data_IF_384783513410
#
_entry.id   IF_384783513410
#
_cell.length_a   1.000
_cell.length_b   1.000
_cell.length_c   1.000
_cell.angle_alpha   90.00
_cell.angle_beta   90.00
_cell.angle_gamma   90.00
#
_symmetry.space_group_name_H-M   'P 1'
#
loop_
_entity.id
_entity.type
_entity.pdbx_description
1 polymer ?
#
# COMPACT_ATOMS: atom_id res chain seq x y z
N UNK A 1 -12.65 -69.23 65.64
CA UNK A 1 -12.37 -68.18 65.67
C UNK A 1 -12.92 -66.86 65.11
N UNK A 2 -13.93 -66.56 65.80
CA UNK A 2 -14.97 -65.69 65.40
C UNK A 2 -15.04 -64.23 64.49
N UNK A 3 -15.65 -64.08 63.37
CA UNK A 3 -15.73 -62.79 63.08
C UNK A 3 -17.39 -62.72 62.51
N UNK A 4 -17.86 -61.61 63.50
CA UNK A 4 -19.16 -61.44 62.96
C UNK A 4 -19.21 -59.55 63.58
N UNK A 5 -19.70 -58.86 62.52
CA UNK A 5 -20.93 -57.69 62.21
C UNK A 5 -21.12 -57.05 62.80
N UNK A 6 -21.13 -55.25 62.14
CA UNK A 6 -21.11 -54.22 62.57
C UNK A 6 -21.74 -53.33 63.36
N UNK A 7 -21.39 -52.54 63.61
CA UNK A 7 -21.97 -51.03 64.65
C UNK A 7 -21.92 -50.07 63.64
N UNK A 8 -22.80 -49.25 63.17
CA UNK A 8 -23.26 -48.16 62.99
C UNK A 8 -23.01 -46.68 64.49
N UNK A 9 -23.04 -46.11 64.06
CA UNK A 9 -23.44 -44.60 64.11
C UNK A 9 -22.85 -43.08 64.16
N UNK A 10 -22.97 -42.07 63.42
CA UNK A 10 -23.12 -40.80 63.65
C UNK A 10 -22.08 -39.76 63.70
N UNK A 11 -21.75 -39.00 62.70
CA UNK A 11 -21.69 -37.63 63.07
C UNK A 11 -20.40 -36.47 63.79
N UNK A 12 -19.62 -35.94 63.32
CA UNK A 12 -19.66 -34.34 63.42
C UNK A 12 -19.51 -33.71 62.53
N UNK A 13 -20.00 -32.61 62.22
CA UNK A 13 -19.44 -31.64 60.86
C UNK A 13 -18.67 -30.84 61.27
N UNK A 14 -17.69 -30.34 60.79
CA UNK A 14 -16.80 -29.15 60.07
C UNK A 14 -16.68 -28.69 58.71
N UNK A 15 -17.79 -27.44 58.91
CA UNK A 15 -17.32 -26.67 57.45
C UNK A 15 -15.57 -26.29 57.84
N UNK A 16 -15.20 -26.28 56.58
CA UNK A 16 -13.79 -26.23 56.52
C UNK A 16 -13.57 -25.13 55.12
N UNK A 17 -14.43 -23.63 55.09
CA UNK A 17 -14.56 -23.34 53.64
C UNK A 17 -13.04 -22.68 53.46
N UNK A 18 -12.56 -23.27 52.44
CA UNK A 18 -10.82 -22.88 51.69
C UNK A 18 -11.41 -21.71 51.05
N UNK A 19 -10.94 -20.87 51.63
CA UNK A 19 -10.65 -19.45 50.65
C UNK A 19 -9.55 -19.61 49.73
N UNK A 20 -10.08 -20.07 48.31
CA UNK A 20 -8.88 -19.82 47.21
C UNK A 20 -8.55 -18.59 46.33
N UNK A 21 -7.48 -17.79 47.39
CA UNK A 21 -7.13 -16.63 46.08
C UNK A 21 -7.07 -16.79 44.88
N UNK A 22 -7.32 -16.85 44.26
CA UNK A 22 -7.53 -16.82 42.31
C UNK A 22 -6.71 -15.16 42.70
N UNK A 23 -5.71 -15.41 42.32
CA UNK A 23 -4.79 -14.16 42.20
C UNK A 23 -4.64 -14.21 40.53
N UNK A 24 -5.61 -13.53 39.83
CA UNK A 24 -5.55 -13.00 38.58
C UNK A 24 -4.79 -11.84 38.53
N UNK A 25 -3.72 -12.31 38.13
CA UNK A 25 -3.23 -11.17 37.33
C UNK A 25 -3.60 -10.73 36.28
N UNK A 26 -4.63 -9.80 35.88
CA UNK A 26 -4.98 -9.27 34.71
C UNK A 26 -3.87 -8.75 34.14
N UNK A 27 -3.40 -9.41 33.05
CA UNK A 27 -2.83 -8.72 31.72
C UNK A 27 -4.11 -8.10 31.08
N UNK A 28 -3.96 -6.26 31.67
CA UNK A 28 -4.33 -5.59 30.93
C UNK A 28 -3.07 -5.34 29.42
N UNK A 29 -3.70 -6.04 28.78
CA UNK A 29 -3.48 -5.60 27.17
C UNK A 29 -3.54 -4.22 27.27
N UNK A 30 -2.14 -3.06 27.73
CA UNK A 30 -2.75 -1.92 27.01
C UNK A 30 -2.94 -1.70 25.57
N UNK A 31 -3.75 -1.26 25.32
CA UNK A 31 -4.49 -0.87 24.05
C UNK A 31 -3.84 0.45 23.65
N UNK A 32 -2.51 0.32 23.11
CA UNK A 32 -1.74 1.42 22.62
C UNK A 32 -2.61 2.18 22.02
N UNK A 33 -2.40 3.65 22.09
CA UNK A 33 -3.69 4.79 21.51
C UNK A 33 -3.58 4.53 20.07
N UNK A 34 -4.89 5.02 19.06
CA UNK A 34 -4.54 5.09 17.51
C UNK A 34 -3.53 6.27 17.50
N UNK A 35 -2.52 6.13 16.53
CA UNK A 35 -1.48 7.36 16.22
C UNK A 35 -2.17 8.34 15.35
N UNK A 36 -2.47 9.51 15.67
CA UNK A 36 -2.95 10.40 15.34
C UNK A 36 -2.72 10.72 13.80
N UNK A 37 -3.40 10.60 12.32
CA UNK A 37 -2.90 11.07 11.21
C UNK A 37 -2.93 12.67 10.87
N UNK A 38 -1.84 13.02 10.51
CA UNK A 38 -1.64 14.75 10.45
C UNK A 38 -2.77 15.10 9.19
N UNK A 39 -3.25 16.40 9.24
CA UNK A 39 -4.29 16.66 8.35
C UNK A 39 -3.71 17.97 7.18
N UNK A 40 -2.50 17.75 7.16
CA UNK A 40 -1.43 18.75 6.44
C UNK A 40 -1.40 17.93 4.56
N UNK A 41 -1.57 19.18 3.75
CA UNK A 41 -1.33 19.01 2.04
C UNK A 41 -0.25 19.98 1.77
N UNK A 42 0.74 18.82 1.01
CA UNK A 42 1.01 18.09 0.85
C UNK A 42 1.23 17.20 1.79
N UNK A 43 0.67 15.66 1.98
CA UNK A 43 1.29 14.56 3.45
C UNK A 43 2.57 14.97 3.42
N UNK A 44 3.17 14.81 5.00
CA UNK A 44 5.01 14.74 5.28
C UNK A 44 5.48 13.40 4.26
N UNK A 45 6.81 13.75 4.46
CA UNK A 45 7.50 12.62 3.64
C UNK A 45 7.37 11.43 4.48
N UNK A 46 7.64 11.11 5.71
CA UNK A 46 7.97 9.82 6.13
C UNK A 46 8.92 9.53 6.48
N UNK A 47 9.19 8.16 6.22
CA UNK A 47 10.80 7.90 6.83
C UNK A 47 11.62 8.03 5.41
N UNK A 48 12.59 8.56 5.94
CA UNK A 48 13.64 9.14 5.00
C UNK A 48 14.21 7.63 3.98
N UNK A 49 14.50 8.17 2.68
CA UNK A 49 14.30 6.94 1.28
C UNK A 49 16.32 6.99 1.44
N UNK A 50 16.72 6.05 1.75
CA UNK A 50 18.07 6.17 1.63
C UNK A 50 18.57 6.23 -0.22
N UNK A 51 19.57 6.78 -0.42
CA UNK A 51 19.89 7.48 -1.53
C UNK A 51 20.22 5.80 -2.27
N UNK A 52 20.26 5.33 -3.43
CA UNK A 52 20.07 4.29 -4.10
C UNK A 52 21.39 5.02 -5.79
N UNK A 53 21.83 4.02 -6.14
CA UNK A 53 22.26 4.06 -7.87
C UNK A 53 21.00 3.36 -8.69
N UNK A 54 20.07 4.79 -9.04
CA UNK A 54 19.34 4.44 -10.02
C UNK A 54 19.49 4.13 -11.59
N UNK A 55 20.93 4.05 -11.76
CA UNK A 55 21.24 3.37 -13.15
C UNK A 55 22.11 2.01 -12.87
N UNK A 56 22.31 1.58 -11.33
CA UNK A 56 22.77 -0.15 -11.39
C UNK A 56 21.95 -1.22 -12.64
N UNK A 57 22.62 -1.93 -12.77
CA UNK A 57 22.21 -3.00 -13.52
C UNK A 57 21.06 -4.00 -12.49
N UNK A 58 20.02 -4.45 -13.25
CA UNK A 58 19.24 -5.02 -12.94
C UNK A 58 18.14 -4.10 -11.52
N UNK A 59 17.22 -4.81 -11.43
CA UNK A 59 15.94 -4.13 -10.43
C UNK A 59 16.68 -3.31 -9.39
N UNK A 60 16.62 -1.86 -9.39
CA UNK A 60 16.91 -1.07 -8.77
C UNK A 60 16.58 -0.93 -7.19
N UNK A 61 14.99 -0.91 -7.35
CA UNK A 61 14.35 -1.11 -6.06
C UNK A 61 14.74 -2.34 -5.09
N UNK A 62 15.72 -3.04 -5.27
CA UNK A 62 16.10 -4.08 -4.63
C UNK A 62 17.64 -3.63 -3.21
N UNK A 63 18.06 -2.54 -3.97
CA UNK A 63 18.98 -1.62 -3.06
C UNK A 63 18.20 -1.23 -1.78
N UNK A 64 16.75 -0.98 -2.03
CA UNK A 64 15.53 -0.31 -0.80
C UNK A 64 14.89 -1.63 -0.22
N UNK A 65 15.00 -2.98 -0.21
CA UNK A 65 14.32 -3.89 0.52
C UNK A 65 14.49 -4.21 1.65
N UNK A 66 15.80 -4.01 2.52
CA UNK A 66 16.29 -3.92 3.55
C UNK A 66 15.62 -2.69 4.55
N UNK A 67 15.56 -1.61 3.92
CA UNK A 67 14.75 -0.58 4.18
C UNK A 67 13.03 -0.65 4.21
N UNK A 68 12.32 -0.99 3.16
CA UNK A 68 10.98 -0.96 2.85
C UNK A 68 10.71 -2.47 4.00
N UNK A 69 11.87 -3.83 4.23
CA UNK A 69 11.22 -4.52 5.28
C UNK A 69 11.40 -3.88 6.56
N UNK A 70 12.25 -2.72 7.30
CA UNK A 70 12.27 -1.99 8.35
C UNK A 70 11.08 -1.79 9.01
N UNK A 71 9.98 -0.89 7.74
CA UNK A 71 9.06 -0.41 8.21
C UNK A 71 7.35 -0.60 7.75
N UNK A 72 7.48 -2.01 6.91
CA UNK A 72 6.63 -1.91 6.42
C UNK A 72 5.11 -2.76 6.98
N UNK A 73 5.49 -3.22 8.22
CA UNK A 73 4.74 -4.14 9.11
C UNK A 73 3.62 -2.83 9.67
N UNK A 74 4.05 -2.05 10.57
CA UNK A 74 2.83 -1.11 10.97
C UNK A 74 1.91 -0.53 10.06
N UNK A 75 2.71 -0.45 8.65
CA UNK A 75 2.01 0.34 7.88
C UNK A 75 0.97 -0.86 6.64
N UNK A 76 1.07 -1.98 6.91
CA UNK A 76 0.75 -3.32 6.26
C UNK A 76 0.91 -2.92 4.31
N UNK A 77 2.07 -2.16 4.21
CA UNK A 77 2.59 -2.36 2.74
C UNK A 77 3.33 -3.49 2.29
N UNK A 78 3.19 -4.22 1.49
CA UNK A 78 4.37 -5.36 0.89
C UNK A 78 5.22 -4.57 0.60
N UNK A 79 6.32 -5.48 0.85
CA UNK A 79 7.98 -4.83 0.67
C UNK A 79 8.33 -4.74 -0.60
N UNK A 80 7.86 -5.64 -1.37
CA UNK A 80 8.46 -4.82 -2.73
C UNK A 80 7.50 -3.34 -3.17
N UNK A 81 5.75 -3.56 -2.72
CA UNK A 81 5.55 -2.44 -3.29
C UNK A 81 6.08 -1.40 -2.48
N UNK A 82 6.31 -1.18 -1.63
CA UNK A 82 7.39 -0.20 -0.87
C UNK A 82 8.54 0.07 -0.81
N UNK A 83 9.54 -0.72 -1.60
CA UNK A 83 11.00 -0.52 -2.37
C UNK A 83 10.53 0.29 -3.69
N UNK A 84 9.59 -0.61 -4.35
CA UNK A 84 9.05 0.34 -5.49
C UNK A 84 8.64 1.52 -4.94
N UNK A 85 8.07 1.98 -4.45
CA UNK A 85 7.62 3.44 -4.12
C UNK A 85 9.09 4.82 -3.37
N UNK A 86 9.84 3.85 -3.11
CA UNK A 86 10.94 4.48 -2.09
C UNK A 86 11.67 4.77 -3.98
N UNK A 87 12.03 3.54 -4.49
CA UNK A 87 12.67 3.94 -5.30
C UNK A 87 11.97 5.08 -6.50
N UNK A 88 10.75 4.53 -7.12
CA UNK A 88 10.49 5.78 -7.55
C UNK A 88 10.22 7.36 -6.81
N UNK A 89 10.24 7.44 -6.05
CA UNK A 89 10.80 8.50 -5.04
C UNK A 89 12.08 9.07 -5.45
N UNK A 90 12.81 8.13 -5.46
CA UNK A 90 14.71 8.51 -5.30
C UNK A 90 15.12 8.04 -6.85
N UNK A 91 14.41 8.10 -7.80
CA UNK A 91 14.61 8.23 -8.98
C UNK A 91 14.19 9.65 -9.55
N UNK A 92 12.90 10.39 -9.01
CA UNK A 92 12.70 11.37 -9.12
C UNK A 92 13.33 12.43 -8.18
N UNK A 93 13.96 12.58 -7.24
CA UNK A 93 14.62 13.04 -6.40
C UNK A 93 16.52 13.67 -7.35
N UNK A 94 16.64 12.44 -7.96
CA UNK A 94 17.79 12.46 -8.99
C UNK A 94 17.55 13.07 -10.23
N UNK A 95 16.64 12.75 -10.48
CA UNK A 95 16.23 13.57 -11.95
C UNK A 95 15.19 14.75 -12.24
N UNK A 96 14.82 15.07 -11.16
CA UNK A 96 13.77 16.13 -11.29
C UNK A 96 13.60 16.58 -9.99
N UNK A 97 14.73 16.61 -9.10
CA UNK A 97 14.83 17.36 -8.02
C UNK A 97 13.62 18.57 -7.76
N UNK A 98 13.71 19.18 -8.51
CA UNK A 98 12.14 20.38 -8.30
C UNK A 98 11.00 19.84 -7.77
N UNK A 99 10.84 18.55 -8.19
CA UNK A 99 9.48 18.14 -7.86
C UNK A 99 9.50 17.93 -6.39
N UNK A 100 10.41 17.20 -5.57
CA UNK A 100 9.70 17.34 -4.35
C UNK A 100 9.10 16.35 -4.03
N UNK A 101 8.63 15.00 -5.00
CA UNK A 101 7.81 14.29 -4.70
C UNK A 101 8.65 13.11 -3.64
N UNK A 102 7.46 13.01 -2.35
CA UNK A 102 7.70 12.09 -1.20
C UNK A 102 6.67 10.09 -1.72
N UNK A 103 7.57 9.45 -1.57
CA UNK A 103 7.09 7.93 -1.18
C UNK A 103 5.60 7.57 -0.81
N UNK A 104 5.61 8.56 0.18
CA UNK A 104 4.22 8.50 0.75
C UNK A 104 2.85 8.62 0.06
N UNK A 105 3.19 9.59 -0.81
CA UNK A 105 2.29 10.06 -2.31
C UNK A 105 2.20 8.85 -3.22
N UNK A 106 2.89 8.06 -3.35
CA UNK A 106 2.76 6.51 -4.55
C UNK A 106 2.43 5.63 -3.46
N UNK A 107 2.43 5.59 -2.69
CA UNK A 107 2.13 4.65 -1.30
C UNK A 107 0.10 5.15 -0.98
N UNK A 108 0.07 6.28 -0.81
CA UNK A 108 -1.54 6.48 -0.76
C UNK A 108 -2.09 6.20 -2.20
N UNK A 109 -1.32 6.11 -3.40
CA UNK A 109 -2.38 5.80 -4.62
C UNK A 109 -1.93 4.66 -5.42
N UNK A 110 -1.48 3.73 -4.68
CA UNK A 110 -1.45 2.03 -4.56
C UNK A 110 -2.24 1.86 -3.91
N UNK A 111 -2.37 2.23 -2.07
CA UNK A 111 -3.21 1.79 -1.61
C UNK A 111 -4.70 1.94 -2.09
N UNK A 112 -5.28 3.19 -2.56
CA UNK A 112 -6.26 3.39 -3.13
C UNK A 112 -6.74 2.79 -4.75
N UNK A 113 -6.04 2.84 -5.60
CA UNK A 113 -5.91 1.69 -6.64
C UNK A 113 -6.14 0.02 -6.25
N UNK A 114 -5.50 0.12 -5.71
CA UNK A 114 -4.68 -1.82 -5.41
C UNK A 114 -4.88 -2.50 -4.25
N UNK A 115 -4.65 -1.44 -3.32
CA UNK A 115 -4.45 -1.80 -1.51
C UNK A 115 -2.87 -2.29 -1.54
N UNK A 116 -2.16 -1.70 -2.89
CA UNK A 116 -0.48 -2.10 -2.52
C UNK A 116 -0.36 -3.72 -3.84
N UNK A 117 -1.34 -3.59 -5.00
CA UNK A 117 -1.27 -4.57 -5.41
C UNK A 117 -1.79 -6.00 -5.22
N UNK A 118 -2.78 -5.98 -4.27
CA UNK A 118 -3.64 -6.76 -3.39
C UNK A 118 -5.40 -6.88 -3.65
N UNK A 119 -5.41 -6.12 -4.99
CA UNK A 119 -6.64 -6.12 -5.47
C UNK A 119 -7.57 -7.55 -5.67
N UNK A 120 -8.77 -7.72 -5.70
CA UNK A 120 -9.49 -9.05 -5.79
C UNK A 120 -8.23 -10.52 -5.97
N UNK A 121 -7.93 -10.33 -4.74
CA UNK A 121 -7.17 -11.89 -4.98
C UNK A 121 -5.87 -11.83 -5.24
N UNK A 122 -5.32 -10.34 -6.13
CA UNK A 122 -3.93 -10.33 -6.47
C UNK A 122 -2.72 -10.14 -5.32
N UNK A 123 -1.70 -10.78 -5.56
CA UNK A 123 -0.56 -10.37 -5.01
C UNK A 123 0.64 -9.93 -5.54
N UNK A 124 1.34 -9.33 -5.37
CA UNK A 124 2.97 -8.93 -5.67
C UNK A 124 3.62 -10.68 -5.69
N UNK A 125 4.44 -10.78 -6.42
CA UNK A 125 5.76 -11.77 -6.25
C UNK A 125 6.70 -10.88 -6.12
N UNK A 126 7.42 -11.98 -5.63
CA UNK A 126 8.82 -11.18 -5.37
C UNK A 126 9.69 -10.26 -5.97
N UNK A 127 9.38 -10.25 -7.76
CA UNK A 127 9.68 -9.96 -8.59
C UNK A 127 8.58 -8.46 -9.07
N UNK A 128 7.86 -8.36 -8.27
CA UNK A 128 7.27 -7.30 -8.54
C UNK A 128 5.96 -7.35 -9.32
N UNK A 129 5.94 -8.63 -9.96
CA UNK A 129 4.78 -8.55 -10.55
C UNK A 129 3.14 -8.83 -9.50
N UNK A 130 2.11 -7.92 -9.94
CA UNK A 130 0.91 -8.15 -9.57
C UNK A 130 0.10 -9.46 -10.34
N UNK A 131 -0.01 -10.89 -9.43
CA UNK A 131 -0.53 -11.96 -9.76
C UNK A 131 -1.86 -12.66 -9.13
N UNK A 132 -2.75 -12.90 -9.94
CA UNK A 132 -3.02 -12.40 -11.13
C UNK A 132 -3.46 -11.31 -11.74
N UNK A 133 -2.77 -11.06 -12.66
CA UNK A 133 -2.93 -9.23 -12.82
C UNK A 133 -4.27 -8.38 -12.50
N UNK A 134 -4.33 -7.26 -12.04
CA UNK A 134 -5.27 -6.46 -11.59
C UNK A 134 -5.83 -5.53 -13.43
N UNK A 135 -6.87 -6.37 -14.07
CA UNK A 135 -7.53 -5.36 -15.12
C UNK A 135 -8.88 -4.88 -13.80
N UNK A 136 -9.19 -3.59 -13.86
CA UNK A 136 -10.17 -2.36 -13.96
C UNK A 136 -11.21 -2.84 -14.56
N UNK A 137 -12.56 -2.28 -14.16
CA UNK A 137 -13.68 -2.23 -14.98
C UNK A 137 -13.57 -1.40 -16.34
N UNK A 138 -14.19 -2.03 -17.07
CA UNK A 138 -14.38 -1.59 -18.66
C UNK A 138 -15.09 0.25 -18.86
N UNK A 139 -14.36 1.40 -18.80
CA UNK A 139 -14.56 2.51 -19.39
C UNK A 139 -15.58 2.69 -20.70
N UNK A 140 -16.37 2.00 -20.41
CA UNK A 140 -17.78 2.23 -21.72
C UNK A 140 -18.49 3.34 -21.07
N UNK A 141 -18.52 4.55 -20.60
CA UNK A 141 -19.53 5.02 -20.25
C UNK A 141 -20.61 5.39 -19.13
N UNK A 142 -20.96 3.89 -18.88
CA UNK A 142 -21.77 3.42 -18.50
C UNK A 142 -21.97 4.25 -17.06
N UNK A 143 -22.87 3.84 -16.29
CA UNK A 143 -23.25 5.59 -14.68
C UNK A 143 -22.29 5.27 -14.39
N UNK A 144 -21.36 6.40 -13.94
CA UNK A 144 -20.17 6.66 -12.99
C UNK A 144 -19.04 6.09 -13.77
N UNK A 145 -18.70 5.81 -14.98
CA UNK A 145 -17.59 5.66 -15.45
C UNK A 145 -17.28 6.81 -16.51
N UNK A 146 -15.86 6.64 -16.86
CA UNK A 146 -15.51 7.18 -18.07
C UNK A 146 -15.52 6.54 -19.79
N UNK A 147 -16.47 7.06 -20.42
CA UNK A 147 -15.92 6.68 -21.86
C UNK A 147 -14.44 6.52 -22.01
N UNK A 148 -13.99 5.93 -22.73
CA UNK A 148 -12.97 5.73 -23.04
C UNK A 148 -12.53 4.52 -23.74
N UNK A 149 -12.37 4.84 -25.33
CA UNK A 149 -12.00 3.52 -26.38
C UNK A 149 -10.57 3.27 -26.35
N UNK A 150 -10.74 1.66 -26.76
CA UNK A 150 -9.09 1.59 -26.63
C UNK A 150 -8.23 2.30 -27.81
N UNK A 151 -7.30 2.01 -26.81
CA UNK A 151 -6.06 2.56 -27.27
C UNK A 151 -4.85 1.86 -27.65
N UNK A 152 -4.85 0.83 -27.15
CA UNK A 152 -3.24 -0.07 -27.43
C UNK A 152 -3.86 -1.49 -28.54
N UNK A 153 -5.27 -1.58 -28.79
CA UNK A 153 -5.13 -3.43 -29.44
C UNK A 153 -6.05 -3.97 -28.00
N UNK A 154 -6.25 -3.92 -27.19
CA UNK A 154 -6.45 -4.68 -26.12
C UNK A 154 -5.20 -5.87 -25.72
N UNK A 155 -4.15 -4.61 -26.03
CA UNK A 155 -2.42 -5.06 -25.25
C UNK A 155 -2.54 -5.30 -23.89
N UNK A 156 -2.91 -4.93 -23.35
CA UNK A 156 -2.46 -4.93 -21.54
C UNK A 156 -3.53 -5.26 -20.91
N UNK A 157 -5.07 -4.99 -21.58
CA UNK A 157 -6.28 -5.48 -20.64
C UNK A 157 -7.06 -6.21 -21.34
N UNK A 158 -6.73 -6.86 -22.33
CA UNK A 158 -7.54 -7.81 -23.77
C UNK A 158 -8.85 -7.17 -24.16
N UNK A 159 -8.97 -5.90 -24.17
CA UNK A 159 -10.00 -5.31 -24.48
C UNK A 159 -10.06 -4.26 -25.61
N UNK A 160 -10.54 -5.34 -26.81
CA UNK A 160 -10.51 -4.24 -27.83
C UNK A 160 -11.15 -3.32 -28.32
N UNK A 161 -12.26 -2.73 -27.61
CA UNK A 161 -13.07 -1.88 -27.82
C UNK A 161 -13.10 -0.96 -26.54
N UNK A 162 -12.60 -0.65 -25.75
CA UNK A 162 -12.55 0.06 -24.62
C UNK A 162 -11.23 -0.22 -23.25
N UNK A 163 -10.79 0.52 -23.09
CA UNK A 163 -9.81 0.45 -22.11
C UNK A 163 -9.97 0.29 -20.87
N UNK A 164 -8.94 -0.11 -20.21
CA UNK A 164 -9.28 -0.47 -18.64
C UNK A 164 -7.96 0.00 -17.83
N UNK A 165 -8.27 0.15 -16.48
CA UNK A 165 -7.03 0.57 -15.96
C UNK A 165 -6.43 -0.77 -15.75
N UNK A 166 -4.94 -0.80 -15.59
CA UNK A 166 -4.29 -1.95 -15.55
C UNK A 166 -3.60 -1.85 -14.63
N UNK A 167 -3.05 -3.20 -13.53
CA UNK A 167 -1.79 -3.55 -12.93
C UNK A 167 -1.69 -2.38 -11.50
N UNK A 168 -1.29 -2.71 -10.67
CA UNK A 168 -1.62 -2.34 -9.25
C UNK A 168 -1.38 -0.71 -9.28
N UNK A 169 -0.60 -0.24 -9.98
CA UNK A 169 -1.20 1.49 -9.93
C UNK A 169 -2.25 1.66 -11.14
N UNK A 170 -2.94 0.77 -11.60
CA UNK A 170 -4.49 1.58 -12.60
C UNK A 170 -3.93 2.17 -13.81
N UNK A 171 -2.73 2.18 -14.53
CA UNK A 171 -3.16 2.47 -15.16
C UNK A 171 -4.03 2.36 -16.79
N UNK A 172 -4.07 3.69 -16.92
CA UNK A 172 -5.06 3.37 -18.74
C UNK A 172 -3.98 3.09 -19.32
N UNK A 173 -4.12 2.79 -20.80
CA UNK A 173 -3.17 1.84 -21.93
C UNK A 173 -2.87 3.47 -22.25
N UNK A 174 -3.61 4.43 -22.22
CA UNK A 174 -2.97 5.89 -23.44
C UNK A 174 -2.31 6.72 -22.36
N UNK A 175 -2.21 6.19 -20.61
CA UNK A 175 -1.57 7.46 -20.01
C UNK A 175 -0.13 6.16 -19.44
N UNK A 176 -0.31 5.14 -19.82
CA UNK A 176 0.98 4.15 -19.65
C UNK A 176 1.80 4.12 -21.59
N UNK A 177 1.50 4.51 -22.36
CA UNK A 177 2.09 4.64 -23.26
C UNK A 177 2.78 6.46 -23.31
N UNK A 178 2.20 7.38 -22.65
CA UNK A 178 3.02 8.58 -21.94
C UNK A 178 3.62 8.41 -21.01
N UNK A 179 3.52 7.32 -20.02
CA UNK A 179 4.43 7.48 -18.65
C UNK A 179 5.47 6.52 -18.23
N UNK A 180 4.99 4.90 -18.86
CA UNK A 180 5.23 3.62 -18.37
C UNK A 180 6.32 3.70 -19.17
N UNK A 181 7.57 3.12 -18.13
CA UNK A 181 9.39 3.02 -18.09
C UNK A 181 9.43 1.67 -17.23
N UNK A 182 10.64 0.93 -18.07
CA UNK A 182 11.33 -0.19 -17.59
C UNK A 182 11.98 0.42 -16.59
N UNK A 183 11.68 0.20 -15.40
CA UNK A 183 12.48 0.22 -14.15
C UNK A 183 13.17 -1.07 -13.32
N UNK A 184 12.14 -1.88 -13.51
CA UNK A 184 13.04 -3.38 -12.95
C UNK A 184 14.07 -3.70 -13.71
N UNK A 185 14.81 -3.28 -15.16
CA UNK A 185 15.44 -3.44 -15.99
C UNK A 185 16.12 -4.71 -16.61
N UNK A 186 14.56 -4.74 -16.60
CA UNK A 186 14.29 -6.58 -17.49
C UNK A 186 13.97 -6.13 -19.24
N UNK A 187 14.11 -5.00 -19.35
CA UNK A 187 14.15 -4.53 -20.93
C UNK A 187 12.35 -4.58 -21.24
N UNK A 188 11.36 -4.66 -20.64
CA UNK A 188 9.82 -4.85 -21.06
C UNK A 188 9.21 -3.61 -20.13
N UNK A 189 8.84 -2.58 -20.45
CA UNK A 189 7.74 -1.67 -19.23
C UNK A 189 6.65 -2.32 -19.53
N UNK A 190 5.88 -2.98 -18.67
CA UNK A 190 4.98 -3.25 -17.69
C UNK A 190 3.90 -2.65 -17.03
N UNK A 191 2.90 -2.45 -17.14
CA UNK A 191 1.85 -1.42 -15.84
C UNK A 191 1.65 -2.84 -14.76
N UNK A 192 1.90 -3.82 -15.01
CA UNK A 192 1.69 -5.17 -13.77
C UNK A 192 2.90 -4.94 -12.78
N UNK A 193 3.90 -4.75 -13.79
CA UNK A 193 4.81 -5.08 -12.75
C UNK A 193 5.11 -3.57 -11.76
N UNK A 194 5.25 -3.70 -10.74
CA UNK A 194 5.44 -2.14 -9.60
C UNK A 194 6.12 -1.35 -9.55
N UNK A 195 7.53 -1.72 -9.77
CA UNK A 195 8.64 -0.64 -10.12
C UNK A 195 8.15 0.00 -11.41
N UNK A 196 8.22 -0.55 -12.41
CA UNK A 196 7.56 0.41 -13.82
C UNK A 196 6.30 0.66 -13.19
N UNK A 197 5.63 0.60 -12.93
CA UNK A 197 4.17 1.23 -12.26
C UNK A 197 4.38 2.55 -11.63
N UNK A 198 5.24 2.30 -10.60
CA UNK A 198 5.64 3.56 -9.21
C UNK A 198 6.32 4.52 -10.46
N UNK A 199 7.06 4.24 -10.82
CA UNK A 199 7.74 5.37 -11.70
C UNK A 199 7.03 5.84 -12.98
N UNK A 200 6.24 4.87 -13.22
CA UNK A 200 5.76 5.50 -14.30
C UNK A 200 4.45 6.71 -13.69
N UNK A 201 4.25 6.56 -12.53
CA UNK A 201 3.17 7.42 -11.85
C UNK A 201 4.00 8.71 -11.23
N UNK A 202 5.09 8.37 -10.55
CA UNK A 202 5.99 9.75 -10.35
C UNK A 202 6.06 10.48 -11.32
N UNK A 203 6.55 9.74 -12.55
CA UNK A 203 6.54 11.10 -14.09
C UNK A 203 5.29 11.55 -13.88
N UNK A 204 4.36 11.26 -14.09
CA UNK A 204 2.66 11.46 -14.44
C UNK A 204 2.50 12.39 -13.27
N UNK A 205 3.15 12.39 -11.73
CA UNK A 205 2.42 13.35 -11.01
C UNK A 205 3.70 14.61 -10.84
N UNK A 206 4.89 14.64 -11.14
CA UNK A 206 6.00 15.28 -11.35
C UNK A 206 5.61 16.47 -12.64
N UNK A 207 5.51 15.96 -13.77
CA UNK A 207 5.26 16.20 -14.65
C UNK A 207 3.64 17.80 -14.66
N UNK A 208 2.41 16.54 -14.06
CA UNK A 208 1.33 17.97 -13.84
C UNK A 208 1.59 18.99 -12.77
N UNK A 209 2.51 18.55 -11.76
CA UNK A 209 2.52 19.32 -10.79
C UNK A 209 3.49 20.20 -10.68
N UNK A 210 4.91 19.71 -10.77
CA UNK A 210 5.75 20.80 -10.78
C UNK A 210 6.54 20.04 -8.93
N UNK A 211 6.22 21.07 -8.49
CA UNK A 211 6.98 21.32 -6.84
C UNK A 211 5.69 21.05 -6.07
N UNK A 212 5.82 19.68 -5.89
CA UNK A 212 5.04 18.77 -5.15
C UNK A 212 4.87 18.84 -3.42
N UNK A 213 5.91 20.03 -3.18
CA UNK A 213 5.71 20.18 -1.91
C UNK A 213 4.76 21.20 -1.62
N UNK A 214 4.38 22.25 -2.75
CA UNK A 214 2.90 22.49 -2.72
C UNK A 214 1.72 22.64 -2.68
N UNK A 215 0.86 22.85 -1.52
CA UNK A 215 -0.13 22.29 -1.66
C UNK A 215 -1.06 22.35 -2.78
N UNK A 216 -1.41 23.48 -3.40
CA UNK A 216 -1.99 23.37 -4.52
C UNK A 216 -1.97 22.34 -6.18
N UNK A 217 -0.26 22.14 -5.82
CA UNK A 217 0.56 21.66 -7.24
C UNK A 217 0.54 20.30 -7.02
N UNK A 218 0.12 19.61 -5.65
CA UNK A 218 0.39 18.03 -5.06
C UNK A 218 -1.01 17.93 -5.11
N UNK A 219 -2.37 18.52 -5.11
CA UNK A 219 -3.99 18.59 -5.69
C UNK A 219 -3.79 18.35 -6.81
N UNK A 220 -3.29 18.74 -7.59
CA UNK A 220 -3.44 19.49 -9.51
C UNK A 220 -2.87 17.82 -9.76
N UNK A 221 -1.49 17.36 -9.16
CA UNK A 221 -1.40 16.46 -9.70
C UNK A 221 -1.98 14.31 -9.42
N UNK A 222 -2.24 14.83 -7.85
CA UNK A 222 -3.41 13.92 -7.55
C UNK A 222 -4.58 14.07 -8.46
N UNK A 223 -5.41 15.28 -8.93
CA UNK A 223 -6.44 15.22 -9.73
C UNK A 223 -6.05 14.87 -11.29
N UNK A 224 -4.74 14.37 -11.43
CA UNK A 224 -4.24 14.25 -12.69
C UNK A 224 -4.09 12.95 -13.27
N UNK A 225 -4.14 12.45 -11.68
CA UNK A 225 -4.06 10.63 -11.38
C UNK A 225 -5.76 10.04 -11.89
N UNK A 226 -6.58 11.12 -11.12
CA UNK A 226 -8.09 10.72 -10.78
C UNK A 226 -8.90 11.86 -10.86
N UNK A 227 -9.42 12.34 -11.53
CA UNK A 227 -10.72 13.67 -11.36
C UNK A 227 -11.73 13.86 -10.13
N UNK A 228 -11.19 13.48 -9.50
CA UNK A 228 -11.85 13.09 -7.92
C UNK A 228 -11.63 13.84 -6.74
N UNK A 229 -12.43 14.72 -6.15
CA UNK A 229 -11.91 15.45 -4.76
C UNK A 229 -11.90 14.42 -3.84
N UNK A 230 -12.80 13.35 -3.62
CA UNK A 230 -13.30 12.03 -2.84
C UNK A 230 -11.74 11.39 -3.15
N UNK A 231 -11.05 11.29 -4.13
CA UNK A 231 -10.10 10.44 -4.62
C UNK A 231 -8.60 11.23 -4.12
N UNK A 232 -8.22 12.56 -3.97
CA UNK A 232 -7.51 13.44 -3.79
C UNK A 232 -7.42 13.26 -1.67
N UNK A 233 -8.55 13.41 -1.34
CA UNK A 233 -9.12 13.69 -0.26
C UNK A 233 -8.23 12.02 0.77
N UNK A 234 -8.49 10.89 -0.01
CA UNK A 234 -8.67 8.94 -0.03
C UNK A 234 -6.91 8.87 0.07
N UNK A 235 -5.87 9.27 -0.78
CA UNK A 235 -4.77 9.67 -1.37
C UNK A 235 -3.96 10.17 0.20
N UNK A 236 -4.75 11.64 0.06
CA UNK A 236 -4.26 12.22 0.83
C UNK A 236 -3.97 11.54 2.65
N UNK A 237 -5.12 10.97 3.08
CA UNK A 237 -5.14 10.16 4.17
C UNK A 237 -4.73 9.58 4.29
N UNK A 238 -4.44 8.17 3.00
CA UNK A 238 -3.55 7.10 2.89
C UNK A 238 -2.06 7.52 3.14
N UNK A 239 -1.69 8.55 2.25
CA UNK A 239 -0.31 8.94 2.00
C UNK A 239 0.10 9.39 3.85
N UNK A 240 -0.88 10.51 4.37
CA UNK A 240 -0.94 10.92 5.88
C UNK A 240 -0.18 9.73 7.02
N UNK A 241 -1.31 8.59 6.68
CA UNK A 241 -0.85 7.60 7.99
C UNK A 241 0.47 6.86 7.46
N UNK A 242 0.43 6.78 6.65
CA UNK A 242 2.47 6.25 5.86
C UNK A 242 3.16 7.14 6.29
N UNK A 243 3.31 8.70 6.56
CA UNK A 243 4.13 9.30 6.84
C UNK A 243 4.56 9.32 8.20
N UNK A 244 3.53 8.53 9.57
CA UNK A 244 3.92 8.59 10.56
C UNK A 244 3.81 7.05 10.85
N UNK A 245 4.00 6.36 10.05
CA UNK A 245 4.18 4.51 9.93
C UNK A 245 3.43 3.96 10.53
N UNK A 246 2.37 4.23 9.81
CA UNK A 246 0.84 3.22 10.09
C UNK A 246 -0.11 3.32 8.98
N UNK A 247 -0.95 2.08 9.10
CA UNK A 247 -1.93 1.84 7.79
C UNK A 247 -2.75 2.96 8.09
N UNK A 248 -3.18 3.05 6.21
CA UNK A 248 -3.95 3.63 6.14
C UNK A 248 -5.35 3.83 6.53
N UNK A 249 -6.13 4.10 6.38
CA UNK A 249 -8.11 4.28 7.44
C UNK A 249 -8.92 3.01 6.46
#
# INVERSE_FOLDING_TARGET
>A
MPTLTPRATASLAGLLATVVLSSSCSYEATREAPIPIPPGIPPAAGAPVPTIDINAPGRTSDQLREWAAGINEPMNIPVAALAAYGNAAETMRQTRPECNLAWTTLAGIGHVETRHGRYRGAMLNDDGYALPPIIGIKLDGSPGFADIPDTDGGRWDGDTEHDRAVGPMQFIPESWNKYGRDANGDGVADPNQIDDAAVAAARLLCETGGDLSVAENWQRAVLAYNASREYVMDVRDAAAAYSVGTTAP
#
